data_IF_222229989428
#
_entry.id   IF_222229989428
#
_cell.length_a   1.000
_cell.length_b   1.000
_cell.length_c   1.000
_cell.angle_alpha   90.00
_cell.angle_beta   90.00
_cell.angle_gamma   90.00
#
_symmetry.space_group_name_H-M   'P 1'
#
loop_
_entity.id
_entity.type
_entity.pdbx_description
1 polymer ?
#
# COMPACT_ATOMS: atom_id res chain seq x y z
N UNK A 1 11.98 4.08 9.38
CA UNK A 1 10.89 2.67 8.80
C UNK A 1 9.32 2.42 9.77
N UNK A 2 8.74 3.05 9.55
CA UNK A 2 7.22 3.26 9.63
C UNK A 2 6.45 2.79 8.72
N UNK A 3 6.76 2.43 6.74
CA UNK A 3 6.16 1.35 6.18
C UNK A 3 6.43 0.11 6.74
N UNK A 4 5.35 -0.37 6.72
CA UNK A 4 5.15 -2.03 6.23
C UNK A 4 4.20 -2.60 5.48
N UNK A 5 4.59 -4.13 4.84
CA UNK A 5 4.14 -4.48 3.87
C UNK A 5 4.03 -5.86 4.07
N UNK A 6 2.47 -7.30 3.07
CA UNK A 6 2.34 -7.65 3.71
C UNK A 6 1.95 -8.67 2.14
N UNK A 7 2.00 -9.82 2.17
CA UNK A 7 1.72 -10.76 0.85
C UNK A 7 1.30 -11.95 1.75
N UNK A 8 0.29 -12.53 0.71
CA UNK A 8 -0.69 -13.63 0.93
C UNK A 8 -0.85 -14.12 -0.22
N UNK A 9 0.18 -15.35 -0.61
CA UNK A 9 -0.22 -16.03 -2.23
C UNK A 9 -0.59 -17.75 -1.81
N UNK A 10 -1.24 -17.99 -3.05
CA UNK A 10 -2.09 -19.20 -2.93
C UNK A 10 -3.17 -19.23 -1.73
N UNK A 11 -4.02 -18.39 -2.28
CA UNK A 11 -5.03 -18.24 -1.40
C UNK A 11 -5.82 -19.50 -1.27
N UNK A 12 -5.91 -20.37 0.22
CA UNK A 12 -6.81 -21.41 -0.09
C UNK A 12 -6.56 -22.38 -0.87
N UNK A 13 -5.27 -22.89 -1.52
CA UNK A 13 -4.27 -23.40 -2.33
C UNK A 13 -4.35 -22.83 -3.60
N UNK A 14 -5.22 -22.11 -4.06
CA UNK A 14 -5.10 -21.14 -5.27
C UNK A 14 -3.87 -20.15 -5.97
N UNK A 15 -3.38 -21.30 -6.82
CA UNK A 15 -2.04 -20.56 -6.76
C UNK A 15 -2.35 -19.10 -7.44
N UNK A 16 -3.57 -18.73 -8.49
CA UNK A 16 -3.78 -17.60 -9.06
C UNK A 16 -4.89 -16.89 -8.28
N UNK A 17 -4.90 -17.05 -7.10
CA UNK A 17 -5.24 -15.56 -6.49
C UNK A 17 -4.11 -15.34 -5.10
N UNK A 18 -3.99 -14.22 -4.59
CA UNK A 18 -2.88 -13.64 -4.02
C UNK A 18 -3.56 -12.29 -3.35
N UNK A 19 -3.21 -11.42 -2.48
CA UNK A 19 -3.22 -10.61 -1.40
C UNK A 19 -1.54 -9.97 -1.36
N UNK A 20 -1.43 -8.50 -1.92
CA UNK A 20 0.13 -7.89 -1.52
C UNK A 20 -0.75 -6.50 -0.94
N UNK A 21 -0.05 -6.19 -0.08
CA UNK A 21 -0.10 -4.73 0.68
C UNK A 21 0.99 -3.74 0.65
N UNK A 22 0.78 -2.75 0.76
CA UNK A 22 2.19 -2.03 0.81
C UNK A 22 1.65 -0.76 1.84
N UNK A 23 1.75 -0.54 3.40
CA UNK A 23 1.46 0.56 4.15
C UNK A 23 2.33 1.90 4.67
N UNK A 24 2.21 3.09 4.23
CA UNK A 24 2.74 3.81 4.10
C UNK A 24 2.57 4.53 5.69
N UNK A 25 3.38 4.34 6.98
CA UNK A 25 3.23 5.47 8.07
C UNK A 25 3.68 6.17 8.23
N UNK A 26 2.88 7.29 9.20
CA UNK A 26 3.46 8.08 9.14
C UNK A 26 3.17 8.96 11.19
N UNK A 27 4.22 9.27 11.75
CA UNK A 27 3.60 9.68 13.03
C UNK A 27 3.81 8.45 13.77
N UNK A 28 4.77 7.11 13.56
CA UNK A 28 4.57 6.11 14.27
C UNK A 28 4.48 4.76 13.48
N UNK A 29 4.61 3.82 13.52
CA UNK A 29 4.90 2.47 13.23
C UNK A 29 3.35 1.78 13.12
N UNK A 30 2.46 2.39 14.49
CA UNK A 30 1.61 1.59 14.76
C UNK A 30 0.37 1.21 14.17
N UNK A 31 -0.06 2.30 13.29
CA UNK A 31 -1.34 1.95 12.17
C UNK A 31 -1.07 1.36 10.94
N UNK A 32 0.24 1.44 10.61
CA UNK A 32 0.48 0.81 9.34
C UNK A 32 1.03 -0.77 9.79
N UNK A 33 1.54 -1.21 11.06
CA UNK A 33 1.79 -2.40 11.72
C UNK A 33 0.46 -3.23 12.02
N UNK A 34 -0.62 -2.59 12.56
CA UNK A 34 -1.91 -3.04 12.73
C UNK A 34 -2.49 -3.04 11.02
N UNK A 35 -2.30 -2.39 10.36
CA UNK A 35 -2.98 -2.77 8.68
C UNK A 35 -2.43 -3.73 8.01
N UNK A 36 -1.22 -3.99 8.48
CA UNK A 36 -0.81 -4.97 7.86
C UNK A 36 -1.14 -6.35 8.39
N UNK A 37 -0.84 -6.53 9.50
CA UNK A 37 -1.21 -8.15 10.35
C UNK A 37 -2.79 -8.28 10.12
N UNK A 38 -3.75 -7.12 9.58
CA UNK A 38 -5.18 -7.50 10.16
C UNK A 38 -5.88 -7.63 8.62
N UNK A 39 -5.55 -6.46 7.52
CA UNK A 39 -6.33 -6.01 6.52
C UNK A 39 -6.21 -7.27 5.34
N UNK A 40 -4.95 -8.06 5.02
CA UNK A 40 -5.20 -9.44 4.18
C UNK A 40 -5.76 -10.33 4.93
N UNK A 41 -5.58 -10.79 5.82
CA UNK A 41 -6.64 -11.94 6.66
C UNK A 41 -8.01 -11.89 6.43
N UNK A 42 -8.47 -10.42 7.09
CA UNK A 42 -9.99 -10.42 7.05
C UNK A 42 -10.47 -10.07 5.67
N UNK A 43 -9.62 -9.83 5.08
CA UNK A 43 -10.07 -9.47 3.61
C UNK A 43 -10.12 -11.15 2.81
N UNK A 44 -8.96 -11.63 2.96
CA UNK A 44 -9.09 -12.89 2.58
C UNK A 44 -10.73 -13.75 2.72
N UNK A 45 -10.83 -13.84 4.13
CA UNK A 45 -11.79 -14.95 4.64
C UNK A 45 -13.32 -14.52 3.79
N UNK A 46 -13.33 -13.04 3.16
CA UNK A 46 -14.84 -12.70 3.32
C UNK A 46 -14.83 -12.34 1.47
N UNK A 47 -13.54 -12.59 0.80
CA UNK A 47 -13.16 -11.99 -0.81
C UNK A 47 -13.13 -14.11 -1.50
N UNK A 48 -12.64 -14.74 -0.89
CA UNK A 48 -12.52 -16.72 -1.18
C UNK A 48 -14.41 -16.41 -1.33
N UNK A 49 -14.53 -17.12 -2.32
CA UNK A 49 -15.83 -17.52 -3.44
C UNK A 49 -16.51 -16.64 -3.22
N UNK A 50 -16.23 -15.47 -3.61
CA UNK A 50 -16.80 -14.45 -4.09
C UNK A 50 -16.24 -14.32 -5.44
N UNK A 51 -17.49 -14.74 -6.39
CA UNK A 51 -16.86 -14.39 -8.10
C UNK A 51 -17.46 -13.18 -8.81
N UNK A 52 -18.11 -12.20 -7.96
CA UNK A 52 -18.61 -10.92 -8.70
C UNK A 52 -17.83 -10.09 -8.25
N UNK A 53 -17.74 -9.25 -9.02
CA UNK A 53 -16.80 -8.16 -8.97
C UNK A 53 -17.23 -7.38 -7.76
N UNK A 54 -18.54 -7.04 -7.80
CA UNK A 54 -18.95 -6.25 -6.91
C UNK A 54 -18.71 -6.48 -5.88
N UNK A 55 -19.47 -7.71 -5.46
CA UNK A 55 -19.66 -8.22 -3.59
C UNK A 55 -18.16 -8.04 -3.63
N UNK A 56 -16.71 -8.41 -4.06
CA UNK A 56 -15.48 -7.91 -4.04
C UNK A 56 -15.13 -7.05 -3.75
N UNK A 57 -15.69 -6.06 -4.10
CA UNK A 57 -15.37 -4.24 -3.75
C UNK A 57 -16.10 -4.27 -2.69
N UNK A 58 -17.29 -4.53 -2.40
CA UNK A 58 -18.53 -3.99 -1.04
C UNK A 58 -17.71 -4.95 0.35
N UNK A 59 -16.73 -6.13 -0.38
CA UNK A 59 -16.18 -6.60 1.05
C UNK A 59 -14.74 -6.13 1.25
N UNK A 60 -14.12 -5.34 0.05
CA UNK A 60 -12.88 -4.40 0.59
C UNK A 60 -13.23 -3.15 1.04
N UNK A 61 -14.35 -2.31 0.48
CA UNK A 61 -14.59 -1.20 1.84
C UNK A 61 -15.46 -1.68 2.77
N UNK A 62 -15.64 -2.45 2.80
CA UNK A 62 -16.54 -2.56 4.57
C UNK A 62 -15.16 -3.26 5.18
N UNK A 63 -14.10 -3.92 4.96
CA UNK A 63 -13.38 -4.54 6.11
C UNK A 63 -12.40 -3.34 6.23
N UNK A 64 -11.93 -2.41 5.18
CA UNK A 64 -10.57 -0.92 5.06
C UNK A 64 -11.49 -0.52 6.44
N UNK A 65 -12.71 -0.70 6.22
CA UNK A 65 -13.85 0.54 7.38
C UNK A 65 -13.75 0.23 8.79
N UNK A 66 -14.26 -1.03 8.58
CA UNK A 66 -13.75 -2.45 10.06
C UNK A 66 -12.54 -1.64 10.99
N UNK A 67 -11.51 -1.96 9.94
CA UNK A 67 -10.12 -2.07 10.19
C UNK A 67 -9.61 -0.92 10.72
N UNK A 68 -9.95 0.52 10.02
CA UNK A 68 -10.31 1.89 10.74
C UNK A 68 -10.61 1.87 12.26
N UNK A 69 -11.86 1.04 12.20
CA UNK A 69 -12.98 1.16 13.24
C UNK A 69 -11.56 0.58 14.60
N UNK A 70 -11.52 -0.66 14.23
CA UNK A 70 -10.87 -1.39 15.36
C UNK A 70 -9.20 -0.67 15.45
N UNK A 71 -8.86 -0.32 15.00
CA UNK A 71 -7.47 0.31 14.88
C UNK A 71 -8.09 2.32 15.83
N UNK A 72 -8.62 2.41 15.49
CA UNK A 72 -9.26 3.43 16.55
C UNK A 72 -9.39 3.44 18.04
N UNK A 73 -10.42 1.88 18.36
CA UNK A 73 -10.98 1.56 19.31
C UNK A 73 -9.12 1.05 20.45
N UNK A 74 -8.26 0.45 19.62
CA UNK A 74 -6.87 0.49 19.79
C UNK A 74 -5.86 1.03 20.45
N UNK A 75 -6.37 2.59 19.82
CA UNK A 75 -5.09 3.91 19.95
C UNK A 75 -5.32 4.04 21.74
N UNK A 76 -4.58 4.67 22.57
CA UNK A 76 -4.93 5.59 23.28
C UNK A 76 -5.07 7.09 22.53
N UNK A 77 -5.93 7.58 23.22
CA UNK A 77 -6.19 8.94 22.58
C UNK A 77 -4.63 9.54 22.77
N UNK A 78 -4.09 10.56 21.95
CA UNK A 78 -3.13 11.12 21.63
C UNK A 78 -3.66 12.61 21.84
N UNK A 79 -3.74 13.33 22.68
CA UNK A 79 -3.78 14.99 23.15
C UNK A 79 -3.51 15.64 21.78
N UNK A 80 -4.44 16.56 21.45
CA UNK A 80 -3.73 17.64 20.37
C UNK A 80 -2.58 18.95 21.08
N UNK A 81 -1.80 18.93 20.53
CA UNK A 81 -0.78 20.03 20.93
C UNK A 81 -1.12 21.41 19.54
N UNK A 82 -1.77 21.90 20.55
CA UNK A 82 -2.45 23.71 19.63
C UNK A 82 -1.46 24.68 19.08
N UNK A 83 -0.24 24.48 18.51
CA UNK A 83 0.65 25.41 18.08
C UNK A 83 0.78 25.53 16.51
N UNK A 84 0.37 26.38 15.89
CA UNK A 84 0.54 26.41 14.34
C UNK A 84 1.65 27.30 13.91
N UNK A 85 2.58 26.72 12.85
CA UNK A 85 3.59 27.62 12.12
C UNK A 85 3.48 27.20 11.19
N UNK A 86 2.72 27.22 9.65
CA UNK A 86 2.73 27.48 8.50
C UNK A 86 4.24 27.60 7.66
N UNK A 87 4.35 26.51 7.24
CA UNK A 87 5.92 26.55 6.16
C UNK A 87 5.17 25.67 4.91
N UNK A 88 5.35 26.18 3.60
CA UNK A 88 4.84 25.73 2.25
C UNK A 88 5.94 24.68 1.60
N UNK A 89 5.30 24.07 1.34
CA UNK A 89 5.40 23.27 0.65
C UNK A 89 4.59 22.11 -0.46
N UNK A 90 3.61 21.64 0.28
CA UNK A 90 3.03 20.47 0.50
C UNK A 90 1.19 20.96 1.00
N UNK A 91 0.28 20.92 0.51
CA UNK A 91 -1.49 21.08 1.06
C UNK A 91 -1.02 19.73 2.24
N UNK A 92 -1.35 20.70 3.63
CA UNK A 92 -1.79 19.78 5.22
C UNK A 92 -2.87 19.61 5.04
N UNK A 93 -3.77 18.68 6.09
CA UNK A 93 -4.81 18.90 6.75
C UNK A 93 -4.81 19.11 8.31
N UNK A 94 -5.12 20.63 8.67
CA UNK A 94 -4.33 21.15 10.18
C UNK A 94 -3.14 21.39 9.74
N UNK A 95 -1.89 21.01 9.08
CA UNK A 95 -0.92 21.69 9.17
C UNK A 95 -0.01 20.38 9.30
N UNK A 96 -0.53 19.16 9.55
CA UNK A 96 -0.09 18.29 9.98
C UNK A 96 0.10 16.90 9.02
N UNK A 97 -1.28 16.71 8.45
CA UNK A 97 -1.01 15.29 7.53
C UNK A 97 -1.20 15.66 5.98
N UNK A 98 -0.54 15.24 4.91
CA UNK A 98 -0.54 15.15 4.01
C UNK A 98 -1.33 14.49 2.81
N UNK A 99 -2.36 13.69 3.88
CA UNK A 99 -3.03 12.78 2.93
C UNK A 99 -4.38 12.88 3.39
N UNK A 100 -5.71 12.89 1.82
CA UNK A 100 -6.66 13.23 2.79
C UNK A 100 -7.45 11.82 2.90
N UNK A 101 -6.67 10.71 2.83
CA UNK A 101 -7.08 9.12 2.78
C UNK A 101 -5.99 8.76 3.95
N UNK A 102 -6.74 7.61 5.08
CA UNK A 102 -5.82 6.84 5.71
C UNK A 102 -6.30 5.95 6.76
N UNK A 103 -5.94 5.04 7.26
CA UNK A 103 -6.14 4.27 8.30
C UNK A 103 -5.49 5.41 9.91
N UNK A 104 -6.35 5.41 10.84
CA UNK A 104 -5.70 6.00 11.94
C UNK A 104 -6.20 7.42 12.00
N UNK A 105 -5.34 8.40 12.61
CA UNK A 105 -5.17 9.79 12.13
C UNK A 105 -7.41 10.22 13.08
N UNK A 106 -7.41 9.56 14.34
CA UNK A 106 -8.54 9.52 15.35
C UNK A 106 -9.17 10.93 15.12
N UNK A 107 -7.84 11.97 15.78
CA UNK A 107 -8.23 13.50 15.82
C UNK A 107 -8.82 14.09 14.60
N UNK A 108 -8.17 13.59 13.46
CA UNK A 108 -8.38 14.41 12.10
C UNK A 108 -9.25 13.23 11.33
N UNK A 109 -10.27 12.39 12.08
CA UNK A 109 -11.31 11.88 11.11
C UNK A 109 -12.37 12.95 10.77
N UNK A 110 -12.75 13.80 10.63
CA UNK A 110 -13.82 14.89 10.32
C UNK A 110 -13.02 15.55 8.99
N UNK A 111 -12.14 15.20 9.03
CA UNK A 111 -11.54 15.45 7.80
C UNK A 111 -10.41 14.52 6.66
N UNK A 112 -10.61 13.11 7.15
CA UNK A 112 -9.69 12.12 6.46
C UNK A 112 -10.68 11.05 6.26
N UNK A 113 -10.86 10.72 4.70
CA UNK A 113 -12.12 9.80 3.95
C UNK A 113 -11.34 8.27 5.11
N UNK A 114 -11.91 7.59 5.36
CA UNK A 114 -11.94 6.26 5.50
C UNK A 114 -12.31 5.65 4.71
N UNK A 115 -12.96 5.70 3.67
CA UNK A 115 -12.79 4.95 2.06
C UNK A 115 -12.05 5.11 1.49
N UNK A 116 -12.16 3.69 0.92
CA UNK A 116 -10.79 3.17 -0.21
C UNK A 116 -10.95 3.27 -1.27
N UNK A 117 -10.55 4.08 -2.34
CA UNK A 117 -10.53 3.95 -3.77
C UNK A 117 -10.37 2.42 -4.44
N UNK A 118 -11.77 2.04 -5.19
CA UNK A 118 -11.47 0.35 -5.48
C UNK A 118 -11.52 0.47 -7.08
N UNK A 119 -10.66 -0.05 -7.48
CA UNK A 119 -10.31 -0.45 -8.93
C UNK A 119 -10.47 -1.85 -9.59
N UNK A 120 -11.26 -2.36 -10.48
CA UNK A 120 -10.83 -3.47 -11.08
C UNK A 120 -10.45 -3.75 -12.21
N UNK A 121 -9.18 -4.65 -12.60
CA UNK A 121 -8.88 -4.84 -13.75
C UNK A 121 -8.44 -5.73 -14.24
N UNK A 122 -8.85 -6.33 -15.27
CA UNK A 122 -8.51 -7.71 -15.96
C UNK A 122 -6.82 -8.15 -15.87
N UNK A 123 -6.31 -8.85 -15.05
CA UNK A 123 -4.97 -9.61 -15.60
C UNK A 123 -5.09 -10.22 -17.00
N UNK A 124 -4.51 -9.83 -18.14
CA UNK A 124 -4.70 -10.30 -19.57
C UNK A 124 -2.50 -10.93 -19.90
N UNK A 125 -2.75 -11.90 -20.60
CA UNK A 125 -1.66 -11.69 -21.28
C UNK A 125 -0.01 -11.38 -21.55
N UNK A 126 -0.37 -9.90 -21.81
CA UNK A 126 0.17 -9.11 -22.12
C UNK A 126 1.07 -8.12 -20.82
N UNK A 127 0.02 -8.40 -20.05
CA UNK A 127 0.38 -7.74 -18.51
C UNK A 127 1.44 -8.39 -17.74
N UNK A 128 3.01 -8.32 -18.03
CA UNK A 128 3.67 -8.75 -17.42
C UNK A 128 4.62 -8.45 -15.71
N UNK A 129 4.22 -7.84 -15.27
CA UNK A 129 4.61 -7.82 -13.85
C UNK A 129 3.44 -6.20 -13.29
N UNK A 130 3.12 -6.39 -11.75
CA UNK A 130 2.99 -5.19 -11.42
C UNK A 130 3.95 -4.43 -10.01
N UNK A 131 3.56 -3.37 -10.04
CA UNK A 131 4.40 -2.67 -9.07
C UNK A 131 3.87 -1.44 -8.24
N UNK A 132 3.69 -2.04 -6.94
CA UNK A 132 3.73 -1.82 -5.80
C UNK A 132 4.44 -1.21 -4.57
N UNK A 133 4.48 0.21 -4.69
CA UNK A 133 5.52 1.05 -3.61
C UNK A 133 5.20 1.77 -3.16
N UNK A 134 5.63 2.61 -1.67
CA UNK A 134 5.06 3.47 -1.08
C UNK A 134 5.35 5.51 -1.80
N UNK A 135 5.74 6.46 -1.75
CA UNK A 135 5.79 7.50 -1.95
C UNK A 135 7.11 7.91 -1.93
N UNK A 136 8.01 7.21 -1.05
CA UNK A 136 9.27 7.66 -1.15
C UNK A 136 10.18 6.90 -2.76
N UNK A 137 9.24 6.11 -2.85
CA UNK A 137 9.86 5.75 -5.01
C UNK A 137 9.19 6.70 -5.49
N UNK A 138 7.96 6.87 -5.46
CA UNK A 138 7.44 7.45 -6.49
C UNK A 138 7.45 9.27 -6.60
N UNK A 139 7.92 9.62 -5.39
CA UNK A 139 8.33 10.69 -5.22
C UNK A 139 10.12 11.11 -6.28
N UNK A 140 10.43 10.42 -6.58
CA UNK A 140 11.81 10.37 -7.44
C UNK A 140 11.81 9.80 -8.91
N UNK A 141 11.09 9.04 -8.54
CA UNK A 141 10.87 7.98 -10.17
C UNK A 141 10.06 7.86 -10.71
N UNK A 142 9.41 8.04 -11.69
CA UNK A 142 8.60 8.30 -12.71
C UNK A 142 7.85 6.92 -13.15
N UNK A 143 6.45 6.59 -13.63
CA UNK A 143 6.23 5.45 -14.00
C UNK A 143 6.84 4.76 -15.25
N UNK A 144 7.45 5.16 -15.85
CA UNK A 144 7.87 4.56 -17.07
C UNK A 144 9.49 4.12 -16.59
N UNK A 145 9.76 5.08 -15.97
CA UNK A 145 11.37 4.93 -15.29
C UNK A 145 11.40 3.60 -14.59
N UNK A 146 10.58 3.50 -13.95
CA UNK A 146 10.18 2.11 -12.73
C UNK A 146 9.94 0.89 -13.37
N UNK A 147 9.47 0.74 -14.67
CA UNK A 147 8.74 -0.02 -15.69
C UNK A 147 10.25 -0.16 -16.43
N UNK A 148 10.77 0.65 -16.91
CA UNK A 148 12.10 0.45 -17.94
C UNK A 148 13.11 -0.12 -16.75
N UNK A 149 13.41 -0.16 -15.49
CA UNK A 149 14.41 -0.71 -14.58
C UNK A 149 13.86 -1.99 -14.41
N UNK A 150 12.52 -2.01 -13.83
CA UNK A 150 12.17 -3.67 -13.47
C UNK A 150 11.66 -4.58 -14.85
N UNK A 151 11.65 -4.03 -15.96
CA UNK A 151 11.47 -5.01 -17.36
C UNK A 151 12.39 -6.17 -17.58
N UNK A 152 13.77 -5.64 -17.58
CA UNK A 152 14.76 -6.63 -18.13
C UNK A 152 15.02 -7.59 -17.22
N UNK A 153 14.02 -7.42 -15.39
CA UNK A 153 14.13 -8.41 -14.37
C UNK A 153 13.14 -9.52 -14.29
N UNK A 154 11.97 -8.93 -15.23
CA UNK A 154 10.91 -9.40 -15.17
C UNK A 154 10.61 -11.02 -16.00
N UNK A 155 11.46 -10.64 -17.29
CA UNK A 155 11.53 -11.86 -18.45
C UNK A 155 12.01 -13.62 -17.58
N UNK A 156 12.69 -13.08 -16.55
CA UNK A 156 12.84 -14.68 -15.78
C UNK A 156 12.66 -14.21 -14.49
N UNK A 157 11.60 -15.23 -14.30
CA UNK A 157 10.31 -14.62 -12.53
C UNK A 157 11.05 -15.68 -11.58
N UNK A 158 12.60 -15.67 -11.38
CA UNK A 158 13.52 -15.94 -10.07
C UNK A 158 13.45 -14.97 -9.56
N UNK A 159 13.28 -15.01 -8.21
CA UNK A 159 13.38 -14.57 -7.16
C UNK A 159 14.73 -13.21 -6.66
N UNK A 160 15.75 -13.99 -6.90
CA UNK A 160 16.89 -12.85 -6.91
C UNK A 160 17.00 -11.49 -7.74
N UNK A 161 16.51 -12.15 -9.02
CA UNK A 161 16.22 -10.83 -10.13
C UNK A 161 15.46 -9.79 -10.12
N UNK A 162 13.60 -10.56 -9.18
CA UNK A 162 13.45 -9.09 -8.59
C UNK A 162 13.52 -8.83 -7.59
N UNK A 163 14.49 -9.06 -6.63
CA UNK A 163 15.07 -8.48 -5.39
C UNK A 163 15.92 -7.57 -5.89
N UNK A 164 16.78 -7.65 -6.94
CA UNK A 164 17.41 -6.84 -7.75
C UNK A 164 17.07 -5.60 -8.11
N UNK A 165 15.93 -5.93 -9.08
CA UNK A 165 15.40 -4.99 -9.79
C UNK A 165 14.90 -3.72 -8.44
N UNK A 166 13.93 -4.38 -7.52
CA UNK A 166 13.30 -4.17 -6.72
C UNK A 166 14.90 -3.22 -5.56
N UNK A 167 15.44 -3.79 -5.70
CA UNK A 167 16.95 -3.03 -5.05
C UNK A 167 17.06 -1.56 -6.10
N UNK A 168 17.32 -1.98 -7.17
CA UNK A 168 17.77 -0.91 -8.56
C UNK A 168 16.73 0.27 -7.87
N UNK A 169 15.55 0.05 -8.06
CA UNK A 169 14.53 1.37 -7.51
C UNK A 169 14.83 1.93 -6.75
N UNK A 170 14.95 1.59 -5.90
CA UNK A 170 15.19 1.80 -3.81
C UNK A 170 16.47 2.74 -4.09
N UNK A 171 17.69 1.70 -4.65
CA UNK A 171 18.80 2.36 -4.96
C UNK A 171 18.73 3.97 -5.81
N UNK A 172 17.63 3.86 -6.31
CA UNK A 172 17.50 5.23 -8.09
C UNK A 172 16.96 6.07 -7.26
N UNK A 173 15.99 6.33 -6.07
CA UNK A 173 14.61 6.99 -5.33
C UNK A 173 16.36 7.79 -4.37
N UNK A 174 16.34 6.84 -3.48
CA UNK A 174 17.78 6.86 -2.48
C UNK A 174 18.78 8.15 -3.28
N UNK A 175 19.50 7.39 -4.51
CA UNK A 175 20.10 8.53 -5.03
C UNK A 175 19.69 10.07 -5.79
N UNK A 176 18.07 9.96 -5.84
CA UNK A 176 18.15 11.54 -5.80
C UNK A 176 17.46 12.06 -4.90
N UNK A 177 17.74 11.77 -3.71
CA UNK A 177 17.72 12.62 -1.89
C UNK A 177 16.60 12.49 -1.73
N UNK A 178 15.77 10.89 -2.10
CA UNK A 178 14.92 10.80 -1.05
C UNK A 178 15.44 10.38 0.90
N UNK A 179 13.95 11.21 1.60
CA UNK A 179 14.89 10.64 2.81
C UNK A 179 13.35 10.02 3.96
N UNK A 180 12.30 9.69 2.66
CA UNK A 180 10.91 8.88 2.86
C UNK A 180 11.99 7.44 3.55
N UNK A 181 10.78 6.75 3.76
CA UNK A 181 11.24 4.92 3.55
C UNK A 181 10.57 4.59 2.46
N UNK A 182 11.49 3.58 1.89
CA UNK A 182 11.26 3.13 0.84
C UNK A 182 10.78 2.21 0.15
N UNK A 183 9.59 1.39 0.25
CA UNK A 183 9.32 -0.19 0.19
C UNK A 183 8.59 -0.06 -1.71
N UNK A 184 9.14 -1.46 -1.71
CA UNK A 184 8.90 -1.43 -3.50
C UNK A 184 8.33 -3.29 -3.48
N UNK A 185 7.56 -3.25 -4.35
CA UNK A 185 7.01 -4.80 -4.60
C UNK A 185 6.95 -4.92 -5.88
N UNK A 186 7.80 -5.98 -6.25
CA UNK A 186 7.68 -6.27 -7.71
C UNK A 186 6.70 -7.82 -7.92
N UNK A 187 5.98 -7.86 -8.56
CA UNK A 187 5.01 -9.10 -8.73
C UNK A 187 4.45 -9.63 -9.76
N UNK A 188 5.45 -10.69 -10.58
CA UNK A 188 5.21 -10.97 -11.82
C UNK A 188 3.73 -11.83 -11.56
N UNK A 189 2.97 -11.35 -13.36
CA UNK A 189 1.72 -11.33 -13.32
C UNK A 189 1.41 -12.66 -13.79
N UNK A 190 2.41 -12.94 -14.92
CA UNK A 190 1.78 -14.53 -15.64
C UNK A 190 1.83 -15.67 -14.92
N UNK A 191 1.83 -15.79 -13.53
CA UNK A 191 1.19 -16.81 -12.70
C UNK A 191 -0.28 -16.84 -12.54
N UNK A 192 -0.75 -15.60 -12.75
CA UNK A 192 -2.50 -15.29 -12.09
C UNK A 192 -3.60 -14.55 -13.59
N UNK A 193 -2.80 -15.26 -15.01
CA UNK A 193 -3.39 -15.51 -15.92
C UNK A 193 -4.08 -17.03 -16.26
#
# INVERSE_FOLDING_TARGET
MEDRFSTITNLHGDRKQAIFGVYVGHGGVKAAEFAAKNLDKNIVEEVVGKRHELEIVEALKFYFLIIVRLEMMNGKELKPREDMLIRFTLWRIQGSLVVPRGIGDAQLKKWVIAEPETKISRVEHDHEFLILASHGLWDKVSNQEAVDIACPFCLRTEKPLLLAACKKLVDLSASRGSFDDISVMLIPLRQFV
#
